data_IF_588723078427
#
_entry.id   IF_588723078427
#
_cell.length_a   1.000
_cell.length_b   1.000
_cell.length_c   1.000
_cell.angle_alpha   90.00
_cell.angle_beta   90.00
_cell.angle_gamma   90.00
#
_symmetry.space_group_name_H-M   'P 1'
#
loop_
_entity.id
_entity.type
_entity.pdbx_description
1 polymer ?
#
# COMPACT_ATOMS: atom_id res chain seq x y z
N UNK A 1 29.61 18.98 -1.29
CA UNK A 1 28.57 17.84 -1.65
C UNK A 1 27.48 18.68 -0.42
N UNK A 2 27.20 18.54 0.66
CA UNK A 2 26.79 18.69 1.70
C UNK A 2 25.44 20.13 1.10
N UNK A 3 26.04 21.52 0.69
CA UNK A 3 25.35 22.34 0.45
C UNK A 3 23.98 21.94 -0.60
N UNK A 4 25.10 20.75 -1.45
CA UNK A 4 23.65 20.71 -2.72
C UNK A 4 23.18 19.43 -2.35
N UNK A 5 23.17 18.37 -1.32
CA UNK A 5 22.29 18.29 -0.39
C UNK A 5 20.89 18.46 -0.21
N UNK A 6 21.20 19.81 0.48
CA UNK A 6 20.00 21.13 0.57
C UNK A 6 18.88 21.40 -0.30
N UNK A 7 20.02 21.34 -1.78
CA UNK A 7 19.04 22.15 -2.78
C UNK A 7 17.46 21.52 -2.57
N UNK A 8 16.63 22.28 -2.55
CA UNK A 8 14.97 22.29 -2.97
C UNK A 8 14.93 21.90 -4.13
N UNK A 9 14.59 20.51 -4.64
CA UNK A 9 14.61 19.68 -6.05
C UNK A 9 13.45 20.40 -6.99
N UNK A 10 12.52 20.34 -6.03
CA UNK A 10 10.38 21.09 -6.16
C UNK A 10 9.88 21.73 -5.20
N UNK A 11 9.18 22.58 -5.91
CA UNK A 11 8.21 23.41 -4.66
C UNK A 11 6.35 23.03 -5.29
N UNK A 12 6.14 23.34 -4.09
CA UNK A 12 4.10 23.01 -3.88
C UNK A 12 4.15 24.20 -5.48
N UNK A 13 4.36 24.83 -5.69
CA UNK A 13 3.79 25.39 -7.06
C UNK A 13 4.75 25.83 -8.41
N UNK A 14 5.55 24.53 -8.26
CA UNK A 14 5.96 24.52 -9.55
C UNK A 14 5.29 23.72 -10.62
N UNK A 15 6.02 24.13 -12.30
CA UNK A 15 4.49 23.46 -13.36
C UNK A 15 5.95 22.59 -13.72
N UNK A 16 5.28 21.28 -14.54
CA UNK A 16 6.16 20.57 -15.32
C UNK A 16 6.70 21.10 -16.35
N UNK A 17 7.87 21.22 -16.16
CA UNK A 17 8.94 22.16 -17.01
C UNK A 17 9.42 20.95 -18.15
N UNK A 18 9.96 20.04 -17.43
CA UNK A 18 10.60 18.62 -18.17
C UNK A 18 10.82 17.00 -17.46
N UNK A 19 9.85 15.68 -18.43
CA UNK A 19 10.28 14.92 -18.06
C UNK A 19 11.80 14.03 -17.18
N UNK A 20 12.64 14.85 -17.73
CA UNK A 20 14.17 14.80 -16.70
C UNK A 20 14.48 15.12 -15.86
N UNK A 21 13.49 15.58 -14.57
CA UNK A 21 13.18 16.03 -14.02
C UNK A 21 13.95 15.36 -12.64
N UNK A 22 13.32 14.05 -12.32
CA UNK A 22 14.04 13.34 -11.52
C UNK A 22 15.30 12.95 -11.37
N UNK A 23 16.38 13.20 -10.24
CA UNK A 23 17.44 12.21 -9.92
C UNK A 23 17.22 11.56 -8.75
N UNK A 24 16.60 10.51 -9.24
CA UNK A 24 16.54 9.74 -8.22
C UNK A 24 17.70 8.71 -7.33
N UNK A 25 18.78 8.80 -7.91
CA UNK A 25 20.36 8.41 -7.52
C UNK A 25 20.65 9.18 -6.56
N UNK A 26 20.77 10.91 -7.07
CA UNK A 26 20.69 11.46 -5.54
C UNK A 26 19.57 11.93 -4.60
N UNK A 27 18.58 11.24 -4.91
CA UNK A 27 16.94 10.81 -3.58
C UNK A 27 18.06 9.76 -2.95
N UNK A 28 18.23 8.98 -3.47
CA UNK A 28 19.08 7.88 -2.87
C UNK A 28 20.17 8.18 -1.62
N UNK A 29 20.81 9.00 -2.37
CA UNK A 29 22.23 9.85 -1.70
C UNK A 29 21.57 10.34 -0.35
N UNK A 30 20.92 10.87 -0.87
CA UNK A 30 20.51 12.41 0.23
C UNK A 30 19.71 11.46 1.58
N UNK A 31 18.56 10.23 1.00
CA UNK A 31 18.12 9.26 1.80
C UNK A 31 18.92 8.75 2.66
N UNK A 32 19.99 8.06 2.53
CA UNK A 32 21.07 7.03 2.95
C UNK A 32 21.52 8.14 4.21
N UNK A 33 21.47 9.15 3.93
CA UNK A 33 22.76 10.21 4.97
C UNK A 33 21.52 10.71 5.38
N UNK A 34 20.61 11.01 5.21
CA UNK A 34 19.51 11.11 6.26
C UNK A 34 19.49 10.14 6.84
N UNK A 35 18.72 8.73 6.62
CA UNK A 35 19.02 7.34 7.49
C UNK A 35 20.09 7.48 8.78
N UNK A 36 21.42 7.78 8.30
CA UNK A 36 22.43 7.55 8.87
C UNK A 36 22.41 8.85 10.19
N UNK A 37 22.42 9.48 9.79
CA UNK A 37 21.73 11.02 10.74
C UNK A 37 20.65 10.92 11.58
N UNK A 38 19.95 10.22 11.20
CA UNK A 38 18.49 10.06 11.97
C UNK A 38 18.83 9.06 12.80
N UNK A 39 19.35 7.87 12.99
CA UNK A 39 20.20 7.39 13.70
C UNK A 39 21.18 7.82 14.74
N UNK A 40 21.92 8.80 14.54
CA UNK A 40 22.45 9.42 15.34
C UNK A 40 21.74 10.99 16.22
N UNK A 41 21.11 11.32 15.31
CA UNK A 41 20.16 12.24 16.21
C UNK A 41 18.98 11.86 17.05
N UNK A 42 18.61 10.30 17.00
CA UNK A 42 17.44 9.78 17.73
C UNK A 42 18.23 9.35 19.19
N UNK A 43 19.65 9.82 18.70
CA UNK A 43 20.34 8.81 20.48
C UNK A 43 20.28 10.34 21.23
N UNK A 44 20.43 11.41 20.09
CA UNK A 44 20.36 12.61 20.87
C UNK A 44 19.04 12.90 21.99
N UNK A 45 17.83 12.75 20.89
CA UNK A 45 16.79 12.95 21.52
C UNK A 45 16.15 12.35 22.22
N UNK A 46 16.55 11.19 22.09
CA UNK A 46 16.03 9.96 23.56
C UNK A 46 16.79 10.31 25.16
N UNK A 47 18.01 11.43 24.71
CA UNK A 47 19.10 11.71 26.08
C UNK A 47 18.01 13.22 26.46
N UNK A 48 16.89 13.44 25.80
CA UNK A 48 16.38 14.44 26.46
C UNK A 48 15.02 13.76 27.13
N UNK A 49 15.28 15.05 27.92
CA UNK A 49 14.03 14.86 29.38
C UNK A 49 12.80 13.75 28.98
N UNK A 50 12.84 12.85 29.49
CA UNK A 50 11.48 11.82 29.19
C UNK A 50 9.86 12.68 29.62
N UNK A 51 9.91 13.91 30.15
CA UNK A 51 8.92 14.03 30.78
C UNK A 51 8.24 14.80 29.72
N UNK A 52 9.39 15.36 29.18
CA UNK A 52 9.12 16.71 28.22
C UNK A 52 7.89 16.37 27.57
N UNK A 53 6.73 17.11 26.82
CA UNK A 53 5.97 16.54 25.32
C UNK A 53 6.91 17.12 24.14
N UNK A 54 5.91 15.75 23.31
CA UNK A 54 6.93 16.28 22.10
C UNK A 54 7.36 17.19 21.29
N UNK A 55 6.77 18.65 21.26
CA UNK A 55 6.45 19.74 20.84
C UNK A 55 7.55 19.98 21.77
N UNK A 56 7.91 20.45 22.88
CA UNK A 56 8.64 20.75 24.07
C UNK A 56 10.12 19.89 23.82
N UNK A 57 10.30 19.13 23.47
CA UNK A 57 11.64 17.71 22.54
C UNK A 57 12.02 18.60 21.50
N UNK A 58 11.08 18.66 20.75
CA UNK A 58 11.27 19.37 19.43
C UNK A 58 11.85 20.64 19.34
N UNK A 59 11.11 21.17 20.46
CA UNK A 59 11.84 23.06 20.33
C UNK A 59 13.47 22.80 21.20
N UNK A 60 13.67 21.90 21.83
CA UNK A 60 15.29 21.55 22.53
C UNK A 60 15.98 21.39 21.38
N UNK A 61 15.38 19.95 20.52
CA UNK A 61 16.38 19.83 19.44
C UNK A 61 16.95 20.86 17.95
N UNK A 62 15.76 21.81 18.29
CA UNK A 62 16.06 23.15 17.44
C UNK A 62 17.20 24.12 18.30
N UNK A 63 17.09 24.47 19.25
CA UNK A 63 17.77 24.90 19.99
C UNK A 63 19.56 24.07 19.98
N UNK A 64 19.61 22.90 20.16
CA UNK A 64 20.89 22.12 20.05
C UNK A 64 21.20 22.34 18.52
N UNK A 65 20.08 22.37 17.29
CA UNK A 65 20.82 22.75 16.08
C UNK A 65 22.01 24.21 16.16
N UNK A 66 21.75 25.00 16.74
CA UNK A 66 22.61 26.29 16.62
C UNK A 66 23.48 26.29 16.87
N UNK A 67 23.88 24.91 18.06
CA UNK A 67 25.58 24.21 18.54
C UNK A 67 26.06 23.68 17.59
N UNK A 68 24.77 22.53 16.99
CA UNK A 68 25.37 21.11 16.73
C UNK A 68 25.35 21.11 15.70
N UNK A 69 26.17 21.22 14.80
CA UNK A 69 25.84 21.66 12.82
C UNK A 69 25.29 19.99 12.16
N UNK A 70 25.64 18.73 12.83
CA UNK A 70 24.98 17.67 12.59
C UNK A 70 23.87 17.59 12.53
N UNK A 71 23.10 18.39 13.81
CA UNK A 71 21.37 18.37 13.99
C UNK A 71 21.04 19.38 12.76
N UNK A 72 21.36 20.87 13.16
CA UNK A 72 20.80 21.17 11.88
C UNK A 72 21.24 20.85 10.15
N UNK A 73 21.98 20.25 10.18
CA UNK A 73 22.19 19.71 8.55
C UNK A 73 20.58 18.20 8.95
N UNK A 74 20.77 17.79 9.96
CA UNK A 74 19.46 16.81 9.54
C UNK A 74 17.99 17.35 9.68
N UNK A 75 17.98 18.23 10.30
CA UNK A 75 16.54 19.03 10.18
C UNK A 75 16.26 19.38 9.07
N UNK A 76 17.75 19.72 8.44
CA UNK A 76 17.60 20.92 7.11
C UNK A 76 16.94 20.08 6.03
N UNK A 77 18.07 18.58 5.87
CA UNK A 77 17.99 17.93 5.27
C UNK A 77 16.06 17.34 5.21
N UNK A 78 15.72 17.24 6.02
CA UNK A 78 14.70 16.01 6.66
C UNK A 78 13.45 17.25 5.79
N UNK A 79 13.80 18.65 6.14
CA UNK A 79 12.55 19.81 5.41
C UNK A 79 12.91 19.37 4.59
N UNK A 80 14.07 19.05 3.69
CA UNK A 80 13.97 19.09 1.95
C UNK A 80 13.46 17.83 1.59
N UNK A 81 13.64 16.51 1.95
CA UNK A 81 13.33 15.03 1.33
C UNK A 81 12.02 15.08 1.56
N UNK A 82 11.83 15.80 2.71
CA UNK A 82 10.60 15.19 3.91
C UNK A 82 9.57 16.30 4.28
N UNK A 83 8.84 17.52 3.28
CA UNK A 83 8.53 18.67 3.92
C UNK A 83 7.10 18.40 4.40
N UNK A 84 6.46 17.43 3.70
CA UNK A 84 4.91 16.66 4.27
C UNK A 84 4.62 16.59 5.67
N UNK A 85 5.51 16.22 6.46
CA UNK A 85 5.29 15.59 8.09
C UNK A 85 5.15 17.03 8.53
N UNK A 86 5.80 17.83 8.15
CA UNK A 86 5.77 19.21 9.26
C UNK A 86 4.40 19.86 9.39
N UNK A 87 3.79 19.49 8.97
CA UNK A 87 2.05 19.83 8.75
C UNK A 87 1.47 19.92 10.20
N UNK A 88 1.78 19.17 11.12
CA UNK A 88 1.68 18.69 12.60
C UNK A 88 2.44 18.73 13.42
N UNK A 89 3.72 17.99 12.66
CA UNK A 89 4.63 17.80 13.98
C UNK A 89 6.14 18.66 13.09
N UNK A 90 6.62 19.00 14.25
CA UNK A 90 8.29 19.55 13.69
C UNK A 90 9.42 18.25 13.39
N UNK A 91 9.17 16.96 13.54
CA UNK A 91 10.11 16.59 13.42
C UNK A 91 9.78 14.92 13.01
N UNK A 92 10.34 14.27 12.09
CA UNK A 92 10.08 12.71 12.09
C UNK A 92 10.16 12.21 13.81
N UNK A 93 11.59 12.51 14.29
CA UNK A 93 11.38 11.99 15.66
C UNK A 93 10.15 11.53 16.39
N UNK A 94 9.41 13.11 16.75
CA UNK A 94 8.51 13.20 17.42
C UNK A 94 6.88 12.54 16.67
N UNK A 95 6.65 12.08 15.58
CA UNK A 95 6.19 11.15 14.74
C UNK A 95 6.80 9.97 15.24
N UNK A 96 7.75 9.42 15.38
CA UNK A 96 8.63 7.76 15.86
C UNK A 96 8.12 7.91 17.10
N UNK A 97 8.12 8.69 18.34
CA UNK A 97 7.61 8.36 20.11
C UNK A 97 6.68 8.36 19.60
N UNK A 98 5.43 8.97 18.71
CA UNK A 98 3.72 8.61 18.84
C UNK A 98 3.73 7.39 18.52
N UNK A 99 4.09 6.64 17.92
CA UNK A 99 3.57 5.49 17.61
C UNK A 99 3.66 4.36 18.49
N UNK A 100 2.62 3.30 18.90
CA UNK A 100 2.01 1.99 19.92
C UNK A 100 1.26 1.03 19.37
N UNK A 101 1.43 0.21 19.94
CA UNK A 101 0.17 -0.93 19.53
C UNK A 101 0.34 -1.22 18.41
N UNK A 102 -0.19 -2.14 17.88
CA UNK A 102 -0.97 -3.18 16.74
C UNK A 102 -2.34 -2.75 16.30
N UNK A 103 -2.63 -2.60 14.88
CA UNK A 103 -3.46 -2.39 14.38
C UNK A 103 -3.79 -2.33 13.15
N UNK A 104 -4.66 -2.40 12.64
CA UNK A 104 -5.22 -2.49 10.79
C UNK A 104 -5.02 -1.58 10.60
N UNK A 105 -4.65 -0.84 9.12
CA UNK A 105 -5.14 0.43 8.11
C UNK A 105 -5.63 0.13 6.98
N UNK A 106 -6.46 0.99 6.99
CA UNK A 106 -7.20 0.17 5.50
C UNK A 106 -7.17 1.84 5.14
N UNK A 107 -7.56 2.67 3.69
CA UNK A 107 -7.42 3.47 2.73
C UNK A 107 -8.53 3.19 1.68
N UNK A 108 -9.90 4.44 1.72
CA UNK A 108 -10.47 4.16 0.45
C UNK A 108 -11.27 5.61 0.48
N UNK A 109 -11.91 5.32 -0.56
CA UNK A 109 -13.30 6.41 -0.41
C UNK A 109 -14.81 5.79 -1.35
N UNK A 110 -15.41 6.77 -1.66
CA UNK A 110 -17.04 6.01 -1.60
C UNK A 110 -17.31 5.04 -3.04
N UNK A 111 -16.26 5.10 -3.59
CA UNK A 111 -16.18 3.68 -4.71
C UNK A 111 -15.47 2.53 -4.10
N UNK A 112 -14.87 2.04 -2.62
CA UNK A 112 -14.53 1.39 -2.06
C UNK A 112 -15.16 1.01 -0.93
N UNK A 113 -15.79 1.99 -0.69
CA UNK A 113 -17.08 1.92 0.50
C UNK A 113 -16.99 -0.04 0.98
N UNK A 114 -17.86 -0.45 0.24
CA UNK A 114 -18.59 -1.53 -0.23
C UNK A 114 -17.58 -2.31 0.65
N UNK A 115 -16.57 -2.60 -0.48
CA UNK A 115 -15.51 -3.49 -0.35
C UNK A 115 -14.83 -3.67 1.10
N UNK A 116 -14.44 -2.25 1.86
CA UNK A 116 -13.85 -1.77 2.87
C UNK A 116 -14.84 -2.67 3.71
N UNK A 117 -15.99 -2.33 4.03
CA UNK A 117 -17.39 -2.83 4.75
C UNK A 117 -17.00 -4.27 4.92
N UNK A 118 -17.45 -5.07 3.86
CA UNK A 118 -16.71 -6.31 3.60
C UNK A 118 -15.62 -7.04 4.50
N UNK A 119 -14.98 -6.21 4.08
CA UNK A 119 -13.20 -6.80 4.71
C UNK A 119 -14.01 -6.38 6.12
N UNK A 120 -13.49 -5.31 6.45
CA UNK A 120 -13.61 -4.93 8.42
C UNK A 120 -14.77 -6.28 8.58
N UNK A 121 -16.42 -6.18 8.28
CA UNK A 121 -17.04 -7.35 8.71
C UNK A 121 -16.38 -9.10 8.76
N UNK A 122 -15.28 -9.10 7.57
CA UNK A 122 -15.31 -10.43 7.59
C UNK A 122 -13.92 -10.68 8.95
N UNK A 123 -12.83 -9.58 8.94
CA UNK A 123 -12.60 -9.48 10.08
C UNK A 123 -12.87 -10.10 11.92
N UNK A 124 -13.90 -9.01 11.70
CA UNK A 124 -15.13 -9.16 12.88
C UNK A 124 -16.00 -10.63 13.50
N UNK A 125 -16.46 -10.81 11.92
CA UNK A 125 -17.67 -11.27 12.58
C UNK A 125 -17.07 -12.74 11.97
N UNK A 126 -15.72 -13.10 11.80
CA UNK A 126 -15.90 -14.41 10.83
C UNK A 126 -14.36 -14.71 11.72
N UNK A 127 -13.23 -13.72 11.32
CA UNK A 127 -11.96 -13.91 12.14
C UNK A 127 -12.51 -13.61 13.49
N UNK A 128 -12.70 -13.18 14.15
CA UNK A 128 -12.86 -12.77 15.73
C UNK A 128 -12.07 -11.52 15.62
N UNK A 129 -11.37 -10.73 15.02
CA UNK A 129 -9.73 -9.77 15.46
C UNK A 129 -10.38 -8.66 16.65
N UNK A 130 -9.70 -8.61 16.93
CA UNK A 130 -9.92 -7.73 18.28
C UNK A 130 -9.50 -5.93 17.72
N UNK A 131 -8.14 -6.49 16.80
CA UNK A 131 -7.23 -4.85 16.83
C UNK A 131 -7.61 -3.98 16.54
N UNK A 132 -7.59 -2.57 16.98
CA UNK A 132 -8.03 -1.22 16.71
C UNK A 132 -8.25 -1.24 14.80
N UNK A 133 -8.85 -0.48 14.22
CA UNK A 133 -9.18 -0.31 12.86
C UNK A 133 -8.64 1.00 12.80
N UNK A 134 -7.95 2.21 11.44
CA UNK A 134 -7.71 3.03 11.54
C UNK A 134 -8.42 3.19 9.72
N UNK A 135 -9.40 3.62 9.36
CA UNK A 135 -9.66 4.10 7.96
C UNK A 135 -9.23 5.56 7.33
N UNK A 136 -8.44 5.55 6.66
CA UNK A 136 -7.98 6.72 6.34
C UNK A 136 -8.65 7.13 4.84
N UNK A 137 -8.73 8.60 4.30
CA UNK A 137 -9.58 8.82 3.36
C UNK A 137 -8.73 10.36 2.90
N UNK A 138 -9.23 10.76 2.00
CA UNK A 138 -8.33 11.79 1.15
C UNK A 138 -10.08 13.07 0.96
N UNK A 139 -9.91 13.88 2.05
CA UNK A 139 -10.83 15.04 2.34
C UNK A 139 -12.68 14.63 1.88
N UNK A 140 -13.39 15.68 2.01
CA UNK A 140 -15.29 15.26 1.96
C UNK A 140 -15.51 15.07 0.83
N UNK A 141 -14.49 15.24 -0.29
CA UNK A 141 -14.89 14.75 -1.30
C UNK A 141 -14.65 13.00 -1.83
N UNK A 142 -13.42 12.47 -1.06
CA UNK A 142 -13.51 11.31 -1.22
C UNK A 142 -14.39 10.43 -0.61
N UNK A 143 -14.72 10.59 0.28
CA UNK A 143 -14.97 10.11 1.10
C UNK A 143 -16.86 10.58 1.77
N UNK A 144 -17.85 10.41 1.48
CA UNK A 144 -19.12 10.78 1.82
C UNK A 144 -19.19 10.73 3.40
N UNK A 145 -19.69 12.13 4.20
CA UNK A 145 -20.05 11.99 5.68
C UNK A 145 -21.19 10.84 5.93
N UNK A 146 -21.82 10.60 5.42
CA UNK A 146 -23.16 9.19 5.48
C UNK A 146 -21.90 7.73 6.07
N UNK A 147 -21.09 7.86 4.58
CA UNK A 147 -20.15 6.70 4.40
C UNK A 147 -19.59 6.69 5.57
N UNK A 148 -18.91 7.28 5.88
CA UNK A 148 -17.97 7.38 7.11
C UNK A 148 -18.54 7.49 8.84
N UNK A 149 -19.96 7.68 8.83
CA UNK A 149 -20.50 7.40 9.89
C UNK A 149 -21.04 5.91 9.96
N UNK A 150 -21.25 5.20 8.46
CA UNK A 150 -21.81 3.73 8.54
C UNK A 150 -20.25 3.25 9.46
N UNK A 151 -19.55 3.70 8.50
CA UNK A 151 -17.63 2.84 9.36
C UNK A 151 -17.56 3.22 10.66
N UNK A 152 -17.86 3.97 10.95
CA UNK A 152 -17.93 4.22 12.86
C UNK A 152 -18.63 3.46 13.37
N UNK A 153 -19.60 3.02 13.13
CA UNK A 153 -21.08 2.40 13.76
C UNK A 153 -20.98 1.09 13.61
N UNK A 154 -20.72 0.45 12.27
CA UNK A 154 -20.71 -0.91 12.00
C UNK A 154 -20.09 -2.09 13.18
N UNK A 155 -19.37 -1.24 13.41
CA UNK A 155 -18.03 -2.78 14.62
C UNK A 155 -17.38 -1.81 15.03
N UNK A 156 -16.77 -2.29 16.68
CA UNK A 156 -16.09 -1.48 17.63
C UNK A 156 -14.50 -0.92 16.80
N UNK A 157 -14.26 0.06 17.54
CA UNK A 157 -12.66 0.15 17.32
C UNK A 157 -11.91 0.21 16.15
N UNK A 158 -13.00 1.63 15.24
CA UNK A 158 -12.87 2.15 14.26
C UNK A 158 -12.97 3.56 14.47
N UNK A 159 -11.45 4.08 14.04
CA UNK A 159 -11.17 5.46 13.65
C UNK A 159 -11.39 5.75 12.11
N UNK A 160 -12.08 6.75 11.79
CA UNK A 160 -12.29 7.11 10.63
C UNK A 160 -11.78 8.77 10.26
N UNK A 161 -10.53 8.66 9.69
CA UNK A 161 -9.62 10.09 9.63
C UNK A 161 -9.31 10.22 8.31
N UNK A 162 -9.15 11.30 7.64
CA UNK A 162 -9.11 12.51 7.11
C UNK A 162 -7.26 11.98 7.03
N UNK A 163 -6.38 11.75 5.78
CA UNK A 163 -5.61 12.40 5.84
C UNK A 163 -4.89 13.30 5.47
N UNK A 164 -5.36 14.41 4.81
CA UNK A 164 -5.00 15.42 4.71
C UNK A 164 -5.00 16.45 6.03
N UNK A 165 -5.37 16.24 6.59
CA UNK A 165 -5.41 16.72 8.56
C UNK A 165 -4.06 16.58 8.81
N UNK A 166 -3.42 15.36 8.58
CA UNK A 166 -2.04 14.78 8.87
C UNK A 166 -0.97 15.06 8.00
N UNK A 167 -0.75 15.08 6.36
CA UNK A 167 -0.06 15.48 5.90
C UNK A 167 -0.57 16.73 4.77
N UNK A 168 0.70 17.21 4.18
CA UNK A 168 0.74 18.30 3.07
C UNK A 168 0.05 17.77 1.80
N UNK A 169 -1.04 18.05 2.09
CA UNK A 169 -1.90 17.43 0.76
C UNK A 169 -1.10 18.57 -0.73
N UNK A 170 -0.95 19.43 -0.62
CA UNK A 170 -1.07 20.30 -1.34
C UNK A 170 0.24 20.51 -1.99
N UNK A 171 1.45 19.46 -1.57
CA UNK A 171 2.83 19.07 -1.94
C UNK A 171 2.47 18.00 -2.29
N UNK A 172 2.09 16.79 -1.72
CA UNK A 172 1.60 15.48 -2.09
C UNK A 172 1.04 15.10 -3.16
N UNK A 173 -0.26 16.08 -3.16
CA UNK A 173 -1.19 15.83 -4.49
C UNK A 173 -1.85 13.98 -4.43
N UNK A 174 -1.94 13.62 -3.41
CA UNK A 174 -2.48 12.06 -3.09
C UNK A 174 -3.10 11.97 -4.11
N UNK A 175 -3.04 10.96 -4.94
CA UNK A 175 -3.92 10.06 -5.72
C UNK A 175 -4.23 8.06 -5.97
N UNK A 176 -5.03 8.33 -6.04
CA UNK A 176 -5.03 6.45 -6.55
C UNK A 176 -4.70 5.31 -5.32
N UNK A 177 -3.56 4.73 -5.51
CA UNK A 177 -2.92 4.01 -4.72
C UNK A 177 -2.08 4.36 -4.22
N UNK A 178 -1.76 5.95 -4.49
CA UNK A 178 -0.38 6.26 -3.71
C UNK A 178 -0.51 7.01 -1.91
N UNK A 179 -1.88 6.91 -1.99
CA UNK A 179 -2.21 7.31 -0.09
C UNK A 179 -2.18 5.84 0.38
N UNK A 180 -1.86 4.39 0.51
CA UNK A 180 -1.26 3.30 1.08
C UNK A 180 -0.12 3.30 1.87
N UNK A 181 0.90 3.79 1.68
CA UNK A 181 2.02 4.38 2.57
C UNK A 181 2.03 5.92 3.53
N UNK A 182 1.15 6.30 2.90
CA UNK A 182 0.96 7.43 3.55
C UNK A 182 -0.27 7.45 4.89
N UNK A 183 -1.00 6.53 4.57
CA UNK A 183 -1.94 6.09 5.68
C UNK A 183 -0.84 5.48 6.82
N UNK A 184 -0.72 4.37 6.09
CA UNK A 184 0.69 3.40 6.95
C UNK A 184 1.31 4.31 8.15
N UNK A 185 1.56 5.52 7.26
CA UNK A 185 2.32 6.48 7.73
C UNK A 185 2.27 7.27 9.53
N UNK A 186 0.82 7.76 8.74
CA UNK A 186 -0.08 8.51 9.74
C UNK A 186 -0.98 7.75 10.65
N UNK A 187 -0.97 6.50 10.47
CA UNK A 187 -1.85 6.01 11.22
C UNK A 187 -0.81 5.72 13.28
N UNK A 188 -1.94 5.05 14.17
CA UNK A 188 -1.11 5.83 15.47
C UNK A 188 -0.61 4.39 15.90
N UNK A 189 -0.38 3.40 14.68
CA UNK A 189 0.31 2.00 15.38
C UNK A 189 1.57 1.74 15.23
N UNK A 190 2.51 1.33 15.84
CA UNK A 190 3.54 1.12 16.21
C UNK A 190 3.76 -0.04 14.82
N UNK A 191 2.96 -1.33 14.89
CA UNK A 191 2.89 -2.47 14.23
C UNK A 191 2.04 -1.95 13.40
N UNK A 192 1.89 -1.99 12.04
CA UNK A 192 0.48 -1.53 11.27
C UNK A 192 0.40 -2.38 10.50
N UNK A 193 -0.65 -3.35 10.13
CA UNK A 193 -1.07 -4.14 9.19
C UNK A 193 -1.97 -3.16 8.28
N UNK A 194 -1.49 -3.12 6.80
CA UNK A 194 -1.82 -2.65 6.13
C UNK A 194 -3.15 -3.92 5.36
N UNK A 195 -4.30 -2.95 5.14
CA UNK A 195 -5.01 -4.23 4.12
C UNK A 195 -5.63 -3.39 2.98
N UNK A 196 -5.57 -3.58 1.52
CA UNK A 196 -6.62 -2.91 0.40
C UNK A 196 -8.17 -3.44 1.03
N UNK A 197 -8.94 -2.09 1.05
CA UNK A 197 -10.41 -2.72 0.85
C UNK A 197 -10.92 -4.07 0.25
N UNK A 198 -10.55 -4.28 -0.74
CA UNK A 198 -10.74 -5.97 -1.27
C UNK A 198 -9.74 -7.10 -1.60
N UNK A 199 -9.04 -6.73 -0.10
CA UNK A 199 -8.32 -7.72 0.50
C UNK A 199 -8.91 -8.78 1.43
N UNK A 200 -9.20 -10.11 1.80
CA UNK A 200 -9.93 -10.91 2.44
C UNK A 200 -9.36 -12.23 2.80
N UNK A 201 -9.55 -12.78 4.40
CA UNK A 201 -8.15 -13.50 4.85
C UNK A 201 -9.27 -14.57 5.38
N UNK A 202 -8.72 -15.91 4.91
CA UNK A 202 -9.04 -17.40 5.73
C UNK A 202 -8.42 -17.38 6.92
N UNK A 203 -7.90 -16.73 7.43
CA UNK A 203 -6.74 -17.00 9.13
C UNK A 203 -6.88 -15.44 9.82
N UNK A 204 -7.01 -15.56 10.86
CA UNK A 204 -6.60 -14.24 11.25
C UNK A 204 -4.83 -13.18 10.78
N UNK A 205 -5.34 -11.83 10.48
CA UNK A 205 -4.32 -11.54 10.01
C UNK A 205 -3.00 -11.66 11.33
N UNK A 206 -3.32 -11.78 12.03
CA UNK A 206 -2.44 -11.28 13.66
C UNK A 206 -1.25 -12.47 13.29
N UNK A 207 -1.45 -13.58 12.77
CA UNK A 207 -0.72 -14.50 12.10
C UNK A 207 0.65 -13.92 11.58
N UNK A 208 0.96 -12.65 11.25
CA UNK A 208 1.78 -11.89 10.57
C UNK A 208 2.75 -11.67 11.39
N UNK A 209 2.34 -11.27 13.00
CA UNK A 209 3.03 -10.58 13.81
C UNK A 209 4.40 -12.01 14.11
N UNK A 210 3.86 -12.96 14.02
CA UNK A 210 4.57 -14.76 14.16
C UNK A 210 5.35 -14.86 13.07
N UNK A 211 5.38 -14.48 12.00
CA UNK A 211 6.17 -14.42 10.88
C UNK A 211 7.72 -14.54 10.86
N UNK A 212 8.74 -15.53 10.65
CA UNK A 212 10.11 -15.64 11.09
C UNK A 212 10.64 -14.07 10.34
N UNK A 213 10.42 -13.96 9.20
CA UNK A 213 10.74 -13.23 8.20
C UNK A 213 10.35 -11.89 9.07
N UNK A 214 8.99 -11.00 9.41
CA UNK A 214 8.82 -10.06 10.54
C UNK A 214 9.40 -10.17 11.56
N UNK A 215 9.57 -10.69 12.56
CA UNK A 215 10.53 -11.45 13.72
C UNK A 215 11.92 -10.91 13.36
N UNK A 216 12.33 -10.93 12.10
CA UNK A 216 13.77 -10.72 12.13
C UNK A 216 14.03 -8.98 11.81
N UNK A 217 13.47 -9.01 10.71
CA UNK A 217 13.43 -7.45 10.13
C UNK A 217 12.36 -6.35 10.01
N UNK A 218 11.29 -6.64 10.94
CA UNK A 218 10.17 -5.60 11.41
C UNK A 218 9.23 -5.33 9.84
N UNK A 219 9.59 -5.82 8.75
CA UNK A 219 8.29 -5.54 7.94
C UNK A 219 8.45 -7.32 7.26
N UNK A 220 7.01 -6.99 6.55
CA UNK A 220 6.94 -8.40 5.69
C UNK A 220 5.89 -8.28 4.10
N UNK A 221 5.89 -8.76 3.38
CA UNK A 221 5.58 -8.72 2.30
C UNK A 221 5.26 -9.36 2.02
N UNK A 222 4.74 -9.61 0.39
CA UNK A 222 3.61 -10.62 -0.27
C UNK A 222 4.38 -10.29 -2.10
N UNK A 223 4.53 -11.81 -2.49
CA UNK A 223 4.93 -11.60 -3.46
C UNK A 223 3.87 -11.78 -4.44
N UNK A 224 4.04 -11.05 -5.60
CA UNK A 224 2.65 -10.77 -6.55
C UNK A 224 2.85 -12.33 -7.56
N UNK A 225 1.77 -12.20 -8.19
CA UNK A 225 1.40 -13.33 -9.48
C UNK A 225 2.56 -13.48 -10.19
N UNK A 226 2.91 -14.59 -11.02
CA UNK A 226 4.35 -14.59 -11.99
C UNK A 226 3.65 -14.38 -13.40
N UNK A 227 3.97 -13.12 -13.98
CA UNK A 227 3.16 -12.77 -14.93
C UNK A 227 3.71 -11.42 -15.77
N UNK A 228 3.45 -11.81 -17.08
CA UNK A 228 4.16 -10.71 -18.02
C UNK A 228 6.10 -10.77 -17.86
N UNK A 229 6.39 -12.40 -18.50
CA UNK A 229 7.62 -12.34 -17.99
C UNK A 229 8.46 -11.34 -19.49
N UNK A 230 10.04 -11.36 -19.46
CA UNK A 230 11.10 -10.60 -20.42
C UNK A 230 10.65 -9.22 -19.85
N UNK A 231 9.76 -8.65 -18.85
CA UNK A 231 10.04 -6.79 -18.91
C UNK A 231 11.01 -6.55 -17.87
N UNK A 232 11.82 -5.25 -19.03
CA UNK A 232 12.89 -4.61 -18.49
C UNK A 232 12.75 -3.64 -17.36
N UNK A 233 11.39 -3.18 -17.97
CA UNK A 233 12.13 -1.99 -17.40
C UNK A 233 12.17 -1.52 -15.99
N UNK A 234 11.76 -2.02 -14.98
CA UNK A 234 11.76 -1.94 -13.62
C UNK A 234 13.41 -2.42 -12.63
N UNK A 235 13.64 -3.66 -13.65
CA UNK A 235 14.82 -4.23 -13.06
C UNK A 235 15.98 -3.15 -13.70
N UNK A 236 16.07 -2.69 -15.02
CA UNK A 236 17.01 -1.41 -15.58
C UNK A 236 16.95 -0.49 -14.80
N UNK A 237 15.90 0.62 -14.39
CA UNK A 237 16.02 1.03 -13.50
C UNK A 237 16.10 1.43 -12.06
N UNK A 238 15.83 -0.23 -11.49
CA UNK A 238 16.69 -0.45 -10.18
C UNK A 238 18.29 -0.20 -10.06
N UNK A 239 18.69 -0.78 -11.30
CA UNK A 239 19.82 -0.99 -11.60
C UNK A 239 20.71 0.87 -11.71
N UNK A 240 20.23 1.03 -12.63
CA UNK A 240 20.46 2.52 -12.65
C UNK A 240 20.54 3.55 -11.56
N UNK A 241 19.53 3.14 -10.64
CA UNK A 241 19.18 4.59 -9.64
C UNK A 241 19.70 3.88 -8.18
N UNK A 242 20.13 2.35 -8.08
CA UNK A 242 20.86 1.33 -7.01
C UNK A 242 22.02 0.65 -6.97
N UNK A 243 23.22 1.69 -7.32
CA UNK A 243 24.49 0.72 -7.42
C UNK A 243 24.78 0.12 -6.23
N UNK A 244 24.62 0.25 -5.57
CA UNK A 244 24.81 -1.02 -4.02
C UNK A 244 23.30 -1.76 -3.79
N UNK A 245 23.00 -2.74 -4.25
CA UNK A 245 22.22 -3.69 -3.83
C UNK A 245 22.10 -4.65 -3.09
N UNK A 246 21.69 -4.94 -2.25
CA UNK A 246 21.22 -6.37 -1.17
C UNK A 246 21.36 -7.75 -2.26
N UNK A 247 21.85 -8.88 -2.09
CA UNK A 247 21.32 -9.84 -2.90
C UNK A 247 19.87 -10.05 -2.84
N UNK A 248 18.92 -9.56 -2.21
CA UNK A 248 17.39 -9.74 -2.69
C UNK A 248 17.13 -9.60 -4.21
N UNK A 249 17.31 -8.05 -4.78
CA UNK A 249 16.68 -7.61 -5.82
C UNK A 249 17.26 -9.00 -7.07
N UNK A 250 18.81 -9.32 -6.64
CA UNK A 250 19.24 -9.70 -7.74
C UNK A 250 18.87 -11.52 -7.72
N UNK A 251 18.29 -12.16 -6.87
CA UNK A 251 17.31 -13.39 -6.86
C UNK A 251 16.12 -12.97 -7.07
N UNK A 252 15.26 -12.11 -7.30
CA UNK A 252 14.01 -11.94 -7.43
C UNK A 252 13.71 -12.34 -8.70
N UNK A 253 12.48 -12.67 -8.86
CA UNK A 253 11.92 -13.15 -10.14
C UNK A 253 11.89 -11.85 -10.93
N UNK A 254 11.54 -10.50 -10.62
CA UNK A 254 11.77 -9.62 -11.71
C UNK A 254 13.03 -9.40 -12.47
N UNK A 255 13.80 -9.68 -11.13
CA UNK A 255 15.34 -9.54 -12.02
C UNK A 255 16.16 -10.46 -12.92
N UNK A 256 15.10 -11.71 -12.98
CA UNK A 256 15.61 -12.86 -13.42
C UNK A 256 14.55 -12.93 -14.72
N UNK A 257 14.10 -11.66 -15.33
CA UNK A 257 12.94 -11.61 -16.33
C UNK A 257 12.04 -12.43 -16.35
N UNK A 258 11.49 -13.02 -14.91
CA UNK A 258 10.40 -13.90 -15.07
C UNK A 258 8.90 -13.19 -14.76
N UNK A 259 9.10 -12.08 -14.22
CA UNK A 259 8.01 -11.40 -13.86
C UNK A 259 8.21 -9.90 -14.28
N UNK A 260 6.86 -9.01 -14.41
CA UNK A 260 6.84 -7.66 -14.18
C UNK A 260 6.62 -7.16 -13.14
N UNK A 261 6.17 -8.16 -12.35
CA UNK A 261 5.98 -7.72 -10.62
C UNK A 261 6.41 -8.54 -9.30
N UNK A 262 7.02 -7.94 -8.39
CA UNK A 262 7.44 -8.94 -7.71
C UNK A 262 6.70 -8.78 -6.66
N UNK A 263 6.30 -7.37 -6.32
CA UNK A 263 5.24 -7.24 -4.87
C UNK A 263 3.88 -7.30 -4.98
N UNK A 264 3.31 -8.29 -4.38
CA UNK A 264 1.61 -7.44 -3.92
C UNK A 264 1.78 -6.58 -3.11
N UNK A 265 1.01 -5.70 -3.07
CA UNK A 265 0.80 -4.78 -1.95
C UNK A 265 -0.40 -4.79 -0.98
N UNK A 266 -1.54 -5.12 -1.61
CA UNK A 266 -2.83 -5.53 -0.63
C UNK A 266 -2.67 -5.56 0.33
N UNK A 267 -1.45 -6.22 0.93
CA UNK A 267 -1.32 -6.64 2.62
C UNK A 267 0.03 -6.20 3.05
N UNK A 268 0.45 -5.24 3.66
CA UNK A 268 1.79 -4.83 4.06
C UNK A 268 1.95 -4.50 5.56
N UNK A 269 2.69 -5.58 6.11
CA UNK A 269 2.98 -5.15 7.58
C UNK A 269 4.82 -5.03 7.92
N UNK A 270 4.41 -3.33 8.65
CA UNK A 270 5.54 -2.60 9.29
C UNK A 270 5.61 -2.55 10.48
N UNK A 271 6.83 -2.86 11.32
CA UNK A 271 7.19 -1.91 12.69
C UNK A 271 7.66 -0.53 12.02
N UNK A 272 6.65 0.68 12.33
CA UNK A 272 7.42 1.56 12.09
C UNK A 272 8.11 1.89 13.24
N UNK A 273 8.35 1.46 14.73
CA UNK A 273 9.51 2.33 15.17
C UNK A 273 10.98 1.75 14.93
N UNK A 274 11.00 0.29 14.43
CA UNK A 274 11.97 0.21 14.05
C UNK A 274 12.37 0.16 12.03
N UNK A 275 11.26 0.80 11.41
CA UNK A 275 11.30 1.09 9.88
C UNK A 275 10.86 2.35 9.70
N UNK A 276 10.99 3.40 10.34
CA UNK A 276 10.64 4.56 10.11
C UNK A 276 11.25 5.56 8.86
N UNK A 277 12.46 5.21 8.94
CA UNK A 277 13.71 5.69 7.67
C UNK A 277 12.83 4.87 6.92
N UNK A 278 12.87 3.98 6.14
CA UNK A 278 12.35 2.74 5.11
C UNK A 278 11.04 3.57 4.89
N UNK A 279 9.92 3.46 5.79
CA UNK A 279 8.69 3.83 5.00
C UNK A 279 8.66 5.29 4.93
N UNK A 280 9.73 6.14 5.54
CA UNK A 280 9.42 7.65 4.67
C UNK A 280 10.17 7.58 3.09
N UNK A 281 11.20 6.68 2.74
CA UNK A 281 11.75 6.05 1.67
C UNK A 281 10.11 5.84 0.79
N UNK A 282 9.93 4.80 1.30
CA UNK A 282 8.79 4.46 0.62
C UNK A 282 7.35 5.60 0.07
N UNK A 283 7.20 6.81 1.32
CA UNK A 283 6.60 7.77 1.14
C UNK A 283 6.93 8.62 -0.24
N UNK A 284 8.37 8.83 0.15
CA UNK A 284 9.05 9.73 -1.31
C UNK A 284 8.56 9.55 -2.48
N UNK A 285 8.64 8.10 -2.63
CA UNK A 285 8.44 7.39 -3.52
C UNK A 285 7.05 7.42 -4.64
N UNK A 286 6.09 7.80 -3.34
CA UNK A 286 4.70 8.14 -3.61
C UNK A 286 4.29 9.40 -3.62
N UNK A 287 5.40 10.48 -3.08
CA UNK A 287 4.51 11.53 -3.62
C UNK A 287 4.77 12.11 -4.99
N UNK A 288 3.95 13.35 -4.79
CA UNK A 288 3.61 13.78 -6.87
C UNK A 288 5.03 13.35 -7.75
N UNK A 289 6.03 14.42 -7.42
CA UNK A 289 7.23 14.35 -8.19
C UNK A 289 7.88 13.02 -8.73
N UNK A 290 8.36 12.60 -7.94
CA UNK A 290 8.87 11.06 -7.53
C UNK A 290 7.96 10.15 -8.30
N UNK A 291 6.57 9.74 -7.53
CA UNK A 291 5.58 9.13 -8.20
C UNK A 291 5.24 9.23 -9.56
N UNK A 292 4.92 10.19 -10.10
CA UNK A 292 4.47 10.60 -11.62
C UNK A 292 5.25 11.05 -12.73
N UNK A 293 6.69 11.25 -12.15
CA UNK A 293 7.84 11.53 -12.98
C UNK A 293 8.80 10.36 -13.44
N UNK A 294 8.72 9.65 -12.57
CA UNK A 294 9.68 8.13 -12.11
C UNK A 294 8.75 6.97 -12.25
N UNK A 295 8.50 7.12 -10.85
CA UNK A 295 7.96 5.58 -9.99
C UNK A 295 6.80 4.99 -11.41
N UNK A 296 6.00 5.92 -11.33
CA UNK A 296 4.41 4.70 -11.81
C UNK A 296 4.99 5.09 -13.52
N UNK A 297 5.47 5.61 -14.30
CA UNK A 297 5.92 5.51 -15.15
C UNK A 297 6.90 3.99 -15.35
N UNK A 298 7.36 3.79 -14.42
CA UNK A 298 8.47 2.13 -14.39
C UNK A 298 7.61 1.13 -13.84
N UNK A 299 6.85 1.31 -12.49
CA UNK A 299 6.36 0.29 -11.90
C UNK A 299 4.66 0.46 -12.17
N UNK A 300 3.80 -0.55 -11.69
CA UNK A 300 2.36 -1.00 -11.70
C UNK A 300 2.23 0.39 -10.41
N UNK A 301 1.65 1.09 -10.38
CA UNK A 301 1.55 1.39 -9.13
C UNK A 301 2.44 1.53 -8.25
N UNK A 302 2.13 1.51 -6.53
CA UNK A 302 2.74 1.44 -5.20
C UNK A 302 3.40 0.26 -4.87
N UNK A 303 3.09 -0.96 -5.75
CA UNK A 303 3.12 -2.01 -4.99
C UNK A 303 4.94 -2.51 -4.80
N UNK A 304 6.12 -1.92 -6.06
CA UNK A 304 7.09 -2.04 -5.79
C UNK A 304 8.13 -1.09 -5.07
N UNK A 305 7.18 -0.07 -4.72
CA UNK A 305 7.90 0.98 -3.89
C UNK A 305 7.86 0.46 -2.66
N UNK A 306 7.68 -0.41 -1.69
CA UNK A 306 7.55 -0.63 -0.52
C UNK A 306 8.66 -1.08 -0.08
N UNK A 307 9.03 -2.52 -1.22
CA UNK A 307 10.54 -3.16 -1.21
C UNK A 307 11.58 -2.35 -1.84
N UNK A 308 11.24 -1.39 -2.87
CA UNK A 308 12.44 -0.91 -3.21
C UNK A 308 13.20 0.42 -2.47
N UNK A 309 11.66 1.07 -1.24
CA UNK A 309 12.24 2.33 -0.65
C UNK A 309 12.72 1.97 0.29
N UNK A 310 12.70 0.45 1.05
CA UNK A 310 13.59 -0.38 2.09
C UNK A 310 15.23 -0.58 1.23
N UNK A 311 14.93 -1.15 -0.16
CA UNK A 311 16.08 -1.66 -0.61
C UNK A 311 16.86 -0.30 -1.09
N UNK A 312 16.55 1.24 -1.37
CA UNK A 312 16.96 2.48 -1.67
C UNK A 312 18.46 2.88 -0.72
N UNK A 313 17.49 2.72 0.69
CA UNK A 313 18.60 3.27 1.69
C UNK A 313 18.70 1.75 3.10
N UNK A 314 19.19 0.62 2.49
CA UNK A 314 19.91 -0.25 3.16
C UNK A 314 18.92 -0.49 4.38
N UNK A 315 17.25 -0.75 4.27
CA UNK A 315 16.83 -1.27 5.20
C UNK A 315 16.30 -2.75 5.19
N UNK A 316 16.70 -3.29 6.17
CA UNK A 316 16.19 -5.00 6.33
C UNK A 316 15.02 -5.02 5.64
N UNK A 317 14.20 -5.64 4.95
CA UNK A 317 13.05 -6.80 4.82
C UNK A 317 12.93 -7.50 4.62
N UNK A 318 11.74 -8.30 4.47
CA UNK A 318 11.20 -9.95 4.39
C UNK A 318 10.27 -9.93 3.59
N UNK A 319 10.18 -10.52 2.70
CA UNK A 319 8.70 -11.16 1.63
C UNK A 319 8.64 -12.62 2.42
N UNK A 320 7.39 -13.36 2.60
CA UNK A 320 6.72 -14.16 3.49
C UNK A 320 7.53 -15.04 2.08
N UNK A 321 7.80 -16.28 2.29
CA UNK A 321 8.60 -17.22 1.89
C UNK A 321 7.89 -18.01 0.75
N UNK A 322 6.49 -17.83 0.99
CA UNK A 322 5.58 -18.42 -0.06
C UNK A 322 5.12 -17.97 -1.34
N UNK A 323 5.35 -18.31 -2.45
CA UNK A 323 4.72 -17.23 -3.69
C UNK A 323 3.22 -16.91 -3.67
N UNK A 324 2.65 -15.97 -4.26
CA UNK A 324 1.20 -16.16 -4.72
C UNK A 324 0.91 -17.10 -5.62
N UNK A 325 -0.55 -17.20 -5.48
CA UNK A 325 -0.97 -18.45 -6.35
C UNK A 325 -2.78 -17.61 -6.27
N UNK A 326 -3.50 -18.52 -6.73
CA UNK A 326 -4.77 -18.51 -6.62
C UNK A 326 -5.64 -19.13 -6.18
N UNK A 327 -6.81 -18.80 -5.93
CA UNK A 327 -8.10 -19.20 -5.21
C UNK A 327 -9.59 -19.11 -6.12
N UNK A 328 -9.98 -19.82 -5.90
CA UNK A 328 -12.03 -19.52 -6.81
C UNK A 328 -12.15 -21.44 -7.52
N UNK A 329 -12.54 -20.92 -9.01
CA UNK A 329 -12.98 -22.23 -9.16
C UNK A 329 -12.28 -23.06 -10.08
N UNK A 330 -12.65 -24.59 -10.09
CA UNK A 330 -11.82 -25.12 -11.66
C UNK A 330 -12.48 -24.77 -12.45
N UNK A 331 -11.14 -24.45 -13.33
CA UNK A 331 -11.58 -24.30 -15.19
C UNK A 331 -12.68 -25.50 -15.81
N UNK A 332 -13.67 -25.07 -16.22
CA UNK A 332 -15.05 -26.09 -16.92
C UNK A 332 -13.72 -26.73 -17.81
N UNK A 333 -14.17 -27.65 -17.80
CA UNK A 333 -12.83 -28.53 -18.64
C UNK A 333 -11.83 -28.96 -18.92
N UNK A 334 -11.40 -28.60 -17.58
CA UNK A 334 -9.58 -28.14 -17.54
C UNK A 334 -9.49 -28.61 -15.45
N UNK A 335 -9.53 -29.64 -15.12
CA UNK A 335 -9.78 -29.96 -13.61
C UNK A 335 -7.97 -29.71 -13.25
N UNK A 336 -7.11 -29.90 -14.09
CA UNK A 336 -5.51 -28.90 -13.59
C UNK A 336 -5.81 -27.64 -13.36
N UNK A 337 -6.60 -26.84 -13.72
CA UNK A 337 -6.71 -25.38 -13.94
C UNK A 337 -7.35 -24.60 -12.74
N UNK A 338 -7.39 -23.32 -11.86
CA UNK A 338 -8.16 -22.84 -11.09
C UNK A 338 -8.55 -21.54 -11.86
N UNK A 339 -9.44 -20.99 -11.74
CA UNK A 339 -9.52 -19.52 -11.91
C UNK A 339 -10.35 -19.00 -10.69
N UNK A 340 -9.80 -17.66 -10.65
CA UNK A 340 -10.12 -16.70 -9.67
C UNK A 340 -9.07 -15.43 -9.06
N UNK A 341 -9.29 -15.48 -7.55
CA UNK A 341 -8.52 -14.72 -7.17
C UNK A 341 -7.51 -14.46 -6.92
N UNK A 342 -6.47 -13.74 -6.30
CA UNK A 342 -5.09 -13.93 -6.36
C UNK A 342 -4.86 -14.21 -4.82
N UNK A 343 -4.57 -15.24 -4.51
CA UNK A 343 -4.32 -15.87 -3.14
C UNK A 343 -2.75 -16.18 -2.53
N UNK A 344 -2.81 -15.50 -1.04
CA UNK A 344 -1.53 -15.37 -0.40
C UNK A 344 -1.31 -16.65 0.59
N UNK A 345 0.17 -17.22 0.61
CA UNK A 345 0.30 -17.96 1.66
C UNK A 345 0.59 -17.52 3.17
N UNK A 346 0.54 -18.01 4.20
CA UNK A 346 1.69 -17.79 5.22
C UNK A 346 3.13 -18.56 5.07
N UNK A 347 3.77 -18.27 6.46
CA UNK A 347 5.31 -18.88 6.00
C UNK A 347 5.05 -20.72 6.06
N UNK A 348 4.25 -21.22 6.52
CA UNK A 348 3.94 -22.31 6.96
C UNK A 348 3.55 -22.88 5.87
N UNK A 349 2.46 -22.27 4.23
CA UNK A 349 2.31 -22.83 3.21
C UNK A 349 0.79 -23.09 3.12
N UNK A 350 0.21 -22.33 4.33
CA UNK A 350 -1.12 -22.55 4.61
C UNK A 350 -2.03 -21.58 4.07
N UNK A 351 -2.96 -21.24 2.81
CA UNK A 351 -3.86 -20.68 2.53
C UNK A 351 -4.21 -18.82 3.64
N UNK A 352 -3.99 -17.85 3.73
CA UNK A 352 -4.14 -17.04 4.70
C UNK A 352 -4.83 -15.57 4.24
N UNK A 353 -4.99 -15.06 3.00
CA UNK A 353 -5.63 -13.89 2.52
C UNK A 353 -5.56 -14.19 0.71
N UNK A 354 -6.34 -12.98 0.17
CA UNK A 354 -6.88 -13.07 -1.51
C UNK A 354 -7.23 -11.53 -1.78
N UNK A 355 -6.68 -10.96 -2.62
CA UNK A 355 -7.27 -9.50 -3.38
C UNK A 355 -7.86 -10.15 -4.38
N UNK A 356 -8.20 -8.89 -5.13
CA UNK A 356 -8.93 -8.96 -6.69
C UNK A 356 -10.76 -9.34 -6.47
N UNK A 357 -10.83 -9.30 -5.07
CA UNK A 357 -12.63 -9.46 -4.88
C UNK A 357 -12.76 -10.55 -4.81
N UNK A 358 -14.37 -10.86 -4.64
CA UNK A 358 -15.14 -11.62 -4.12
C UNK A 358 -16.32 -12.15 -5.81
N UNK A 359 -16.00 -11.16 -6.77
CA UNK A 359 -16.23 -11.60 -7.99
C UNK A 359 -15.56 -11.71 -9.36
N UNK A 360 -16.01 -12.36 -10.55
CA UNK A 360 -15.31 -12.34 -11.79
C UNK A 360 -14.56 -11.38 -11.98
N UNK A 361 -14.96 -10.25 -12.14
CA UNK A 361 -14.33 -9.09 -12.76
C UNK A 361 -14.68 -7.79 -11.82
N UNK A 362 -14.55 -7.26 -10.80
CA UNK A 362 -14.90 -5.94 -10.18
C UNK A 362 -14.44 -4.57 -10.56
N UNK A 363 -14.10 -5.00 -11.82
CA UNK A 363 -13.83 -3.30 -12.42
C UNK A 363 -14.82 -3.57 -13.97
N UNK A 364 -16.03 -4.45 -14.43
CA UNK A 364 -16.82 -4.81 -15.16
C UNK A 364 -17.77 -4.79 -14.53
N UNK A 365 -19.49 -4.63 -15.36
CA UNK A 365 -20.47 -4.62 -14.80
C UNK A 365 -20.70 -6.67 -15.35
N UNK A 366 -20.03 -7.57 -14.81
CA UNK A 366 -19.82 -8.84 -14.82
C UNK A 366 -19.86 -9.11 -13.44
N UNK A 367 -20.63 -8.86 -12.52
CA UNK A 367 -20.83 -9.08 -10.76
C UNK A 367 -21.15 -10.88 -10.60
N UNK A 368 -20.85 -11.73 -11.85
CA UNK A 368 -21.30 -13.28 -11.11
C UNK A 368 -20.03 -13.26 -9.93
N UNK A 369 -20.69 -13.85 -8.93
CA UNK A 369 -19.64 -14.21 -7.96
C UNK A 369 -18.98 -15.19 -7.60
N UNK A 370 -17.70 -14.93 -7.47
CA UNK A 370 -16.66 -16.38 -7.37
C UNK A 370 -17.24 -17.62 -6.02
N UNK A 371 -17.63 -18.58 -6.68
CA UNK A 371 -17.28 -19.95 -6.01
C UNK A 371 -15.69 -20.03 -5.54
N UNK A 372 -15.24 -20.51 -4.18
CA UNK A 372 -14.20 -20.23 -3.75
C UNK A 372 -14.11 -22.06 -2.57
N UNK A 373 -13.81 -23.12 -3.92
CA UNK A 373 -13.57 -23.82 -2.93
C UNK A 373 -12.32 -24.66 -3.32
N UNK A 374 -11.26 -24.17 -4.67
CA UNK A 374 -9.65 -24.81 -4.87
C UNK A 374 -9.10 -23.80 -5.01
N UNK A 375 -7.60 -24.07 -4.12
CA UNK A 375 -6.73 -23.43 -4.67
C UNK A 375 -5.39 -23.68 -4.81
N UNK A 376 -4.47 -22.93 -5.43
CA UNK A 376 -2.91 -23.51 -6.14
C UNK A 376 -2.12 -22.32 -5.57
N UNK A 377 -1.05 -23.03 -4.99
CA UNK A 377 0.35 -22.51 -4.88
C UNK A 377 1.24 -22.37 -6.29
N UNK A 378 1.91 -21.19 -6.33
CA UNK A 378 3.07 -21.58 -7.05
C UNK A 378 3.38 -20.38 -8.21
N UNK A 379 2.83 -19.08 -7.78
CA UNK A 379 3.22 -18.17 -9.32
C UNK A 379 3.33 -18.91 -10.47
N UNK A 380 2.40 -19.66 -11.01
CA UNK A 380 2.72 -20.28 -12.31
C UNK A 380 1.55 -19.09 -13.21
N UNK A 381 2.61 -18.95 -14.68
CA UNK A 381 1.96 -18.10 -15.82
C UNK A 381 0.24 -18.18 -15.82
N UNK A 382 -0.12 -17.04 -15.21
CA UNK A 382 -1.62 -16.19 -15.88
C UNK A 382 -1.37 -15.61 -16.86
N UNK A 383 -1.91 -15.91 -17.71
CA UNK A 383 -2.02 -14.62 -18.92
C UNK A 383 -3.06 -13.91 -18.59
N UNK A 384 -2.79 -12.92 -19.22
CA UNK A 384 -3.49 -11.47 -19.43
C UNK A 384 -4.90 -10.90 -18.57
N UNK A 385 -4.19 -11.03 -17.14
CA UNK A 385 -5.17 -10.14 -16.71
C UNK A 385 -4.90 -8.59 -16.16
N UNK A 386 -3.41 -8.39 -16.36
CA UNK A 386 -3.33 -6.64 -15.95
C UNK A 386 -2.75 -6.55 -17.45
N UNK A 387 -3.06 -6.73 -18.56
CA UNK A 387 -2.92 -5.74 -19.84
C UNK A 387 -3.12 -4.38 -20.04
N UNK A 388 -3.15 -3.29 -18.76
CA UNK A 388 -3.35 -2.09 -18.63
C UNK A 388 -2.02 -1.52 -18.40
N UNK A 389 -1.03 -1.15 -19.06
CA UNK A 389 0.05 -0.17 -18.55
C UNK A 389 -0.39 1.26 -19.09
N UNK A 390 -0.82 1.88 -18.32
CA UNK A 390 -1.13 3.19 -18.23
C UNK A 390 0.24 3.53 -18.68
N UNK A 391 -0.28 4.28 -20.35
CA UNK A 391 1.22 5.09 -20.66
C UNK A 391 1.03 6.59 -20.11
N UNK A 392 1.32 6.72 -18.68
CA UNK A 392 1.71 7.81 -17.88
C UNK A 392 2.42 8.54 -18.72
N UNK A 393 3.95 7.78 -19.60
CA UNK A 393 4.69 8.63 -20.13
C UNK A 393 3.96 9.78 -21.52
N UNK A 394 2.81 9.25 -21.52
CA UNK A 394 1.99 9.74 -22.92
C UNK A 394 1.01 10.89 -22.29
N UNK A 395 0.57 10.41 -21.19
CA UNK A 395 -0.30 11.50 -20.12
C UNK A 395 0.62 12.29 -19.62
N UNK A 396 2.09 12.18 -19.06
CA UNK A 396 2.48 13.59 -19.02
C UNK A 396 3.06 14.46 -20.65
N UNK A 397 3.17 13.86 -21.46
CA UNK A 397 3.60 14.08 -22.84
C UNK A 397 2.61 15.34 -23.06
N UNK A 398 1.22 14.64 -22.97
CA UNK A 398 -0.05 15.56 -22.91
C UNK A 398 -0.31 16.31 -22.61
N UNK A 399 -0.09 16.66 -21.23
CA UNK A 399 -0.20 17.83 -20.16
C UNK A 399 0.57 18.78 -20.46
N UNK A 400 1.89 18.69 -21.08
CA UNK A 400 3.06 19.41 -21.17
C UNK A 400 2.55 19.79 -23.13
N UNK A 401 2.37 18.79 -23.86
CA UNK A 401 1.55 19.67 -25.22
C UNK A 401 0.42 20.35 -25.29
N UNK A 402 -0.49 20.45 -24.01
CA UNK A 402 -1.18 21.16 -24.21
C UNK A 402 -1.26 22.46 -22.73
N UNK A 403 -0.05 22.74 -22.58
CA UNK A 403 0.45 23.79 -21.37
C UNK A 403 -0.18 23.56 -20.46
N UNK A 404 -0.70 22.39 -19.69
CA UNK A 404 -1.55 22.35 -18.36
C UNK A 404 -0.43 22.61 -17.25
N UNK A 405 -0.94 23.41 -16.64
CA UNK A 405 0.36 23.07 -15.10
C UNK A 405 0.18 22.03 -14.58
N UNK A 406 -0.86 20.87 -14.37
CA UNK A 406 -0.68 19.95 -13.58
C UNK A 406 -1.61 18.48 -15.05
N UNK A 407 -1.03 17.43 -14.61
CA UNK A 407 -0.99 16.38 -15.44
C UNK A 407 -2.87 15.78 -14.96
N UNK A 408 -3.36 16.30 -13.42
CA UNK A 408 -4.31 16.42 -13.31
C UNK A 408 -5.89 17.12 -13.77
N UNK A 409 -5.28 18.21 -14.72
CA UNK A 409 -6.09 18.91 -15.11
C UNK A 409 -6.10 18.11 -16.74
N UNK A 410 -5.74 17.11 -17.11
CA UNK A 410 -6.34 15.94 -18.07
C UNK A 410 -7.60 15.45 -17.57
N UNK A 411 -8.61 14.94 -18.92
CA UNK A 411 -9.22 14.37 -18.18
C UNK A 411 -9.25 13.00 -17.87
N UNK A 412 -9.76 12.38 -16.22
CA UNK A 412 -9.01 10.97 -16.21
C UNK A 412 -9.08 10.34 -17.42
N UNK A 413 -8.68 9.26 -17.24
CA UNK A 413 -8.37 7.88 -18.29
C UNK A 413 -9.44 7.05 -18.24
N UNK A 414 -10.74 7.25 -19.33
CA UNK A 414 -11.62 6.16 -19.50
C UNK A 414 -11.01 5.12 -18.93
N UNK A 415 -10.86 4.25 -17.70
CA UNK A 415 -10.52 2.75 -17.86
C UNK A 415 -10.60 2.40 -19.54
N UNK A 416 -9.69 1.72 -19.90
CA UNK A 416 -9.97 0.89 -21.47
C UNK A 416 -10.83 -0.25 -21.05
N UNK A 417 -12.11 -0.52 -21.00
CA UNK A 417 -12.92 -1.39 -21.16
C UNK A 417 -12.33 -2.08 -21.78
N UNK A 418 -11.37 -3.02 -21.67
CA UNK A 418 -10.71 -4.02 -22.43
C UNK A 418 -11.48 -5.15 -23.06
N UNK A 419 -12.14 -4.98 -24.65
CA UNK A 419 -13.43 -5.44 -24.85
C UNK A 419 -13.25 -7.03 -25.46
N UNK A 420 -11.97 -7.70 -25.18
CA UNK A 420 -11.59 -8.98 -24.88
C UNK A 420 -10.90 -9.80 -23.69
N UNK A 421 -11.79 -9.02 -22.73
CA UNK A 421 -11.45 -9.55 -21.43
C UNK A 421 -12.10 -10.96 -21.47
N UNK A 422 -11.41 -12.03 -20.80
CA UNK A 422 -12.14 -13.30 -21.04
C UNK A 422 -11.53 -14.05 -19.41
N UNK A 423 -12.22 -13.88 -18.74
CA UNK A 423 -11.29 -14.83 -17.21
C UNK A 423 -11.20 -15.98 -17.24
N UNK A 424 -11.51 -16.59 -18.37
CA UNK A 424 -10.64 -17.58 -18.72
C UNK A 424 -9.36 -17.84 -18.77
N UNK A 425 -8.87 -17.22 -19.58
CA UNK A 425 -7.34 -16.92 -19.71
C UNK A 425 -6.93 -16.51 -18.61
N UNK A 426 -7.51 -15.97 -17.00
CA UNK A 426 -6.69 -15.80 -16.29
C UNK A 426 -6.82 -16.85 -15.34
N UNK A 427 -6.95 -17.90 -15.93
CA UNK A 427 -6.78 -19.30 -14.80
C UNK A 427 -5.39 -19.87 -14.94
N UNK A 428 -4.86 -20.43 -13.65
CA UNK A 428 -3.76 -20.85 -13.79
C UNK A 428 -3.55 -22.24 -13.47
N UNK A 429 -2.91 -22.93 -14.16
CA UNK A 429 -2.64 -24.60 -13.94
C UNK A 429 -0.82 -24.64 -14.31
N UNK A 430 -1.03 -26.26 -14.16
CA UNK A 430 0.46 -26.44 -13.83
C UNK A 430 1.26 -26.55 -12.49
N UNK A 431 0.24 -26.42 -11.42
CA UNK A 431 0.53 -26.99 -10.01
C UNK A 431 -0.32 -27.96 -9.58
N UNK A 432 -0.50 -28.57 -8.58
CA UNK A 432 -1.20 -29.72 -8.11
C UNK A 432 -2.21 -28.41 -7.21
N UNK A 433 -3.43 -28.88 -7.70
CA UNK A 433 -4.70 -28.33 -7.31
C UNK A 433 -4.91 -28.41 -5.81
N UNK A 434 -5.10 -28.06 -4.78
CA UNK A 434 -6.00 -27.94 -3.80
C UNK A 434 -7.22 -27.86 -3.42
N UNK A 435 -7.74 -28.64 -2.51
CA UNK A 435 -9.32 -28.36 -1.72
C UNK A 435 -9.06 -27.95 -0.88
N UNK A 436 -9.87 -26.96 -0.84
CA UNK A 436 -10.08 -26.16 0.94
C UNK A 436 -10.69 -27.22 1.87
N UNK A 437 -10.25 -26.69 2.84
CA UNK A 437 -10.81 -28.01 4.10
C UNK A 437 -12.37 -26.85 4.34
N UNK A 438 -13.54 -27.66 4.46
CA UNK A 438 -14.90 -27.55 4.41
C UNK A 438 -14.76 -25.69 5.15
N UNK A 439 -14.52 -25.77 6.56
CA UNK A 439 -14.58 -24.44 7.18
C UNK A 439 -13.81 -23.40 6.43
N UNK A 440 -12.59 -23.52 5.81
CA UNK A 440 -12.05 -22.50 4.34
C UNK A 440 -13.10 -21.85 3.63
N UNK A 441 -13.75 -23.12 3.08
CA UNK A 441 -14.87 -22.93 1.83
C UNK A 441 -15.90 -22.32 2.44
N UNK A 442 -16.63 -22.98 3.47
CA UNK A 442 -17.82 -22.06 4.08
C UNK A 442 -17.29 -20.82 4.37
N UNK A 443 -16.40 -20.47 5.25
CA UNK A 443 -15.29 -19.00 5.06
C UNK A 443 -15.71 -18.25 4.31
N UNK A 444 -14.76 -18.39 3.36
CA UNK A 444 -14.33 -18.18 1.90
C UNK A 444 -15.56 -17.45 1.23
N UNK A 445 -17.10 -18.31 0.82
CA UNK A 445 -17.99 -18.14 0.33
C UNK A 445 -18.96 -17.66 1.27
N UNK A 446 -19.09 -17.13 2.75
CA UNK A 446 -19.57 -16.49 3.48
C UNK A 446 -19.32 -15.27 3.17
N UNK A 447 -18.20 -14.57 2.56
CA UNK A 447 -17.69 -13.32 1.84
C UNK A 447 -18.76 -12.89 1.09
N UNK A 448 -19.05 -13.68 0.13
CA UNK A 448 -19.67 -13.28 -0.80
C UNK A 448 -20.96 -12.66 -0.65
N UNK A 449 -21.85 -13.38 0.60
CA UNK A 449 -22.84 -13.03 0.85
C UNK A 449 -23.18 -12.19 1.78
N UNK A 450 -21.81 -11.38 2.88
CA UNK A 450 -21.35 -10.36 3.18
C UNK A 450 -21.69 -9.57 2.37
N UNK A 451 -21.21 -9.70 0.92
CA UNK A 451 -20.64 -8.65 0.33
C UNK A 451 -21.94 -8.37 -0.58
N UNK A 452 -23.14 -8.49 -1.04
CA UNK A 452 -24.42 -8.63 -0.79
C UNK A 452 -25.15 -7.42 0.16
N UNK A 453 -25.01 -7.62 1.39
CA UNK A 453 -25.20 -6.94 2.33
C UNK A 453 -25.16 -5.64 2.45
N UNK A 454 -23.34 -5.47 2.18
CA UNK A 454 -22.64 -4.04 1.25
C UNK A 454 -23.32 -3.62 0.51
N UNK A 455 -23.38 -4.61 -0.44
CA UNK A 455 -24.15 -3.52 -1.68
C UNK A 455 -25.18 -2.79 -1.52
N UNK A 456 -26.34 -3.48 -0.95
CA UNK A 456 -27.47 -2.93 -0.57
C UNK A 456 -27.18 -1.71 0.53
N UNK A 457 -26.72 -1.96 1.16
CA UNK A 457 -26.04 -0.83 1.95
C UNK A 457 -26.06 0.58 1.42
N UNK A 458 -24.80 0.33 0.67
CA UNK A 458 -23.89 1.29 -0.63
C UNK A 458 -25.38 1.81 -0.78
N UNK A 459 -25.98 1.36 -1.83
CA UNK A 459 -27.64 1.58 -2.90
C UNK A 459 -27.94 2.40 -2.35
N UNK A 460 -28.28 1.79 -0.98
CA UNK A 460 -29.83 2.63 0.21
C UNK A 460 -29.07 3.98 0.26
N UNK A 461 -28.01 4.27 1.18
CA UNK A 461 -26.98 5.18 1.25
C UNK A 461 -26.67 6.29 -0.19
N UNK A 462 -26.56 5.97 -1.04
CA UNK A 462 -26.49 6.78 -2.32
C UNK A 462 -27.75 7.34 -2.91
N UNK A 463 -28.81 6.72 -2.46
CA UNK A 463 -30.34 6.74 -2.48
C UNK A 463 -30.65 7.82 -1.13
N UNK A 464 -29.86 8.11 -0.43
CA UNK A 464 -30.62 8.98 0.69
C UNK A 464 -30.78 8.90 1.64
N UNK A 465 -31.24 7.08 1.64
CA UNK A 465 -31.37 6.50 2.94
C UNK A 465 -31.12 6.30 4.53
N UNK A 466 -31.64 6.35 5.25
CA UNK A 466 -30.86 5.96 6.40
C UNK A 466 -30.78 4.70 6.87
N UNK A 467 -29.51 4.29 6.83
CA UNK A 467 -29.21 2.77 7.22
C UNK A 467 -28.65 2.38 8.43
N UNK A 468 -29.12 1.62 9.08
CA UNK A 468 -28.62 1.20 10.00
C UNK A 468 -27.47 0.41 10.48
N UNK A 469 -26.15 0.84 10.87
CA UNK A 469 -25.02 -0.50 10.25
C UNK A 469 -24.94 -1.79 11.54
N UNK A 470 -25.90 -1.49 12.29
CA UNK A 470 -26.05 -2.80 13.46
C UNK A 470 -26.86 -3.43 12.62
N UNK A 471 -28.34 -3.21 12.37
CA UNK A 471 -29.20 -4.15 12.11
C UNK A 471 -28.81 -4.95 10.97
N UNK A 472 -27.77 -4.59 9.90
CA UNK A 472 -27.36 -5.18 8.68
C UNK A 472 -26.73 -6.47 8.64
N UNK A 473 -26.31 -6.46 9.81
CA UNK A 473 -25.21 -7.54 9.96
C UNK A 473 -25.62 -8.41 11.25
N UNK A 474 -26.90 -8.67 11.80
CA UNK A 474 -27.63 -9.09 13.21
C UNK A 474 -27.51 -11.24 12.32
N UNK A 475 -28.36 -11.14 11.42
CA UNK A 475 -28.28 -12.49 10.96
C UNK A 475 -26.64 -13.39 11.00
N UNK A 476 -25.31 -12.62 11.10
CA UNK A 476 -24.23 -13.02 11.48
C UNK A 476 -23.36 -12.89 12.47
N UNK A 477 -24.20 -12.70 13.28
CA UNK A 477 -23.76 -12.31 14.60
C UNK A 477 -24.27 -13.70 15.44
#
# INVERSE_FOLDING_TARGET
MMAGMLKQEYTKQQKIVTLAAVDFAWISRKERVYKSLWNHVLLIYQTLDATLRPRDKEARLQELARTRPEVDFFLRLEQRLFPWIQVRRKTSLSLHESFHGRGFVFCGGDKQFQMMVTSIQSLRLKLHSRLPIQVFFMGEKDLSAKRQDYLRRMTHNIEVLDITQHLDNDYLRLKGWAIKPFAILASKFEEAIFIDADAYFLRTPELLFDDPGYKATGSLFFYDRTILPGWRKGPDWIRANQPFMSNIPQNSRSFRGATAHEQESGVVLINKKWRLPALLSVCKMNSFWERDLSVYQTFYGDKETFYIGFEIIQEPYAFVRNYGGVIGELKPEDDQSICGAQMHLDYQGRPLWWNSGLVKNKNNDDYRDLYFGYWMSGGGNQTNRELVIRDEDMKIKLAYELDLDFVDDLPPPEEPVDPVWDYMRGCMGGWKVEVLSEDEAERANSYVVMDRISKRAESLISQDQVVDPKSDWESFR
#
